data_IF_840098327305
#
_entry.id   IF_840098327305
#
_cell.length_a   1.000
_cell.length_b   1.000
_cell.length_c   1.000
_cell.angle_alpha   90.00
_cell.angle_beta   90.00
_cell.angle_gamma   90.00
#
_symmetry.space_group_name_H-M   'P 1'
#
loop_
_entity.id
_entity.type
_entity.pdbx_description
1 polymer ?
#
# COMPACT_ATOMS: atom_id res chain seq x y z
N UNK A 1 -1.54 -1.42 17.95
CA UNK A 1 -1.78 -0.27 18.41
C UNK A 1 -0.36 0.34 18.91
N UNK A 2 -0.33 1.80 18.41
CA UNK A 2 1.09 2.28 18.73
C UNK A 2 0.79 3.55 19.56
N UNK A 3 1.56 4.03 19.63
CA UNK A 3 1.45 5.25 21.02
C UNK A 3 2.46 6.30 20.86
N UNK A 4 1.81 7.70 20.62
CA UNK A 4 2.81 8.85 20.09
C UNK A 4 2.66 10.11 20.83
N UNK A 5 3.32 10.53 21.15
CA UNK A 5 3.42 11.76 22.22
C UNK A 5 4.10 12.85 21.46
N UNK A 6 3.17 13.98 21.56
CA UNK A 6 3.45 15.47 20.83
C UNK A 6 3.70 16.37 22.27
N UNK A 7 4.78 17.21 22.42
CA UNK A 7 4.49 18.26 23.51
C UNK A 7 4.62 19.20 22.87
N UNK A 8 3.99 20.56 23.42
CA UNK A 8 4.31 21.55 23.09
C UNK A 8 4.44 22.83 24.51
N UNK A 9 5.87 23.73 24.69
CA UNK A 9 5.84 24.28 25.31
C UNK A 9 5.64 25.42 24.59
N UNK A 10 4.61 26.55 26.04
CA UNK A 10 4.03 27.43 25.48
C UNK A 10 5.59 28.61 25.40
N UNK A 11 6.43 28.55 24.49
CA UNK A 11 7.51 29.80 24.71
C UNK A 11 7.35 31.03 23.59
N UNK A 12 6.23 31.59 23.56
CA UNK A 12 6.22 32.89 22.96
C UNK A 12 6.50 33.02 21.66
N UNK A 13 6.72 32.21 21.03
CA UNK A 13 7.60 32.24 19.81
C UNK A 13 6.41 31.99 18.26
N UNK A 14 6.02 33.18 17.67
CA UNK A 14 4.83 33.42 16.23
C UNK A 14 5.05 32.46 15.28
N UNK A 15 6.53 31.39 15.14
CA UNK A 15 6.63 30.93 13.85
C UNK A 15 6.65 29.59 13.60
N UNK A 16 6.62 28.59 14.79
CA UNK A 16 6.13 27.30 14.96
C UNK A 16 4.74 27.45 14.82
N UNK A 17 4.79 25.89 13.88
CA UNK A 17 3.08 25.46 14.13
C UNK A 17 2.71 24.82 14.80
N UNK A 18 0.90 25.25 14.97
CA UNK A 18 0.42 25.08 16.29
C UNK A 18 0.50 23.59 16.37
N UNK A 19 -0.05 23.06 18.01
CA UNK A 19 0.00 22.07 18.14
C UNK A 19 -1.01 21.25 17.61
N UNK A 20 -2.09 21.75 17.01
CA UNK A 20 -3.23 21.42 16.21
C UNK A 20 -2.90 20.76 14.93
N UNK A 21 -2.05 21.63 14.14
CA UNK A 21 -1.00 21.40 12.73
C UNK A 21 -0.53 20.16 12.98
N UNK A 22 0.48 19.81 14.32
CA UNK A 22 0.92 18.84 14.29
C UNK A 22 0.48 17.64 14.59
N UNK A 23 -0.92 17.49 15.11
CA UNK A 23 -1.70 16.70 15.31
C UNK A 23 -2.27 16.18 14.23
N UNK A 24 -2.88 16.85 13.62
CA UNK A 24 -3.53 17.07 12.36
C UNK A 24 -2.69 16.32 11.49
N UNK A 25 -1.37 16.81 11.01
CA UNK A 25 -0.11 16.48 10.29
C UNK A 25 -0.20 15.21 10.35
N UNK A 26 -0.22 14.43 11.54
CA UNK A 26 0.66 13.12 12.05
C UNK A 26 -0.61 11.98 11.59
N UNK A 27 -1.32 12.60 12.04
CA UNK A 27 -2.56 11.35 11.97
C UNK A 27 -3.03 11.38 10.55
N UNK A 28 -2.57 12.06 9.33
CA UNK A 28 -3.51 12.65 8.49
C UNK A 28 -3.47 10.55 7.58
N UNK A 29 -2.60 10.07 8.06
CA UNK A 29 -2.48 8.76 7.43
C UNK A 29 -2.16 7.59 8.09
N UNK A 30 -2.73 7.82 9.61
CA UNK A 30 -3.24 6.79 10.40
C UNK A 30 -4.66 6.39 10.64
N UNK A 31 -4.93 5.47 11.19
CA UNK A 31 -5.85 5.11 11.87
C UNK A 31 -6.09 5.16 13.73
N UNK A 32 -6.94 6.56 13.33
CA UNK A 32 -7.31 6.95 15.52
C UNK A 32 -7.87 6.09 15.81
N UNK A 33 -7.12 5.55 17.26
CA UNK A 33 -8.28 4.83 18.16
C UNK A 33 -8.46 5.80 19.17
N UNK A 34 -7.38 6.26 19.98
CA UNK A 34 -7.89 7.39 20.78
C UNK A 34 -6.97 8.60 21.07
N UNK A 35 -6.84 9.55 21.33
CA UNK A 35 -6.15 11.09 21.44
C UNK A 35 -6.38 11.73 23.03
N UNK A 36 -5.66 11.52 23.93
CA UNK A 36 -5.49 12.06 25.41
C UNK A 36 -5.00 13.58 25.52
N UNK A 37 -5.39 14.95 25.68
CA UNK A 37 -4.97 15.95 26.33
C UNK A 37 -4.61 16.10 27.26
N UNK A 38 -3.41 15.97 27.87
CA UNK A 38 -2.93 16.48 29.21
C UNK A 38 -2.11 18.31 29.24
N UNK A 39 -2.77 18.87 30.23
CA UNK A 39 -1.67 19.93 30.43
C UNK A 39 -1.66 19.78 31.83
N UNK A 40 -0.37 19.94 32.03
CA UNK A 40 0.35 20.17 33.23
C UNK A 40 1.28 21.70 33.80
N UNK A 41 1.07 22.23 34.76
CA UNK A 41 2.04 23.56 34.99
C UNK A 41 2.84 22.46 36.05
N UNK A 42 3.96 23.17 36.02
CA UNK A 42 5.55 23.05 36.99
C UNK A 42 5.46 24.24 37.84
N UNK A 43 5.52 23.95 39.27
CA UNK A 43 4.79 25.36 40.25
C UNK A 43 6.01 26.40 39.99
N UNK A 44 5.66 27.77 39.57
CA UNK A 44 5.26 28.75 39.91
C UNK A 44 6.14 29.57 38.74
N UNK A 45 6.14 29.45 37.88
CA UNK A 45 6.46 30.12 36.48
C UNK A 45 5.36 29.77 35.74
N UNK A 46 5.05 30.58 34.85
CA UNK A 46 3.89 30.55 33.53
C UNK A 46 3.96 29.81 32.54
N UNK A 47 4.74 28.28 32.54
CA UNK A 47 5.06 27.48 31.36
C UNK A 47 4.16 26.42 32.02
N UNK A 48 2.90 26.60 30.84
CA UNK A 48 1.77 25.62 30.90
C UNK A 48 2.56 24.23 29.81
N UNK A 49 2.89 23.39 30.42
CA UNK A 49 3.38 22.34 28.92
C UNK A 49 1.84 21.39 28.49
N UNK A 50 1.40 21.70 27.53
CA UNK A 50 0.53 20.81 26.59
C UNK A 50 0.85 19.42 25.89
N UNK A 51 0.46 18.59 26.49
CA UNK A 51 1.04 17.07 26.15
C UNK A 51 0.27 16.87 25.54
N UNK A 52 0.17 15.69 24.45
CA UNK A 52 -1.40 14.59 23.53
C UNK A 52 -0.16 13.43 23.28
N UNK A 53 -1.49 12.64 23.59
CA UNK A 53 -0.82 11.44 24.17
C UNK A 53 -2.38 10.80 22.68
N UNK A 54 -1.41 9.86 21.47
CA UNK A 54 -2.17 9.47 20.32
C UNK A 54 -1.77 8.20 20.01
N UNK A 55 -2.92 7.18 20.58
CA UNK A 55 -3.37 5.82 20.28
C UNK A 55 -3.91 5.95 18.77
N UNK A 56 -2.53 4.76 17.95
CA UNK A 56 -3.21 4.99 16.84
C UNK A 56 -2.49 3.52 15.95
N UNK A 57 -3.28 2.95 15.03
CA UNK A 57 -2.85 1.79 13.71
C UNK A 57 -2.09 2.75 12.63
N UNK A 58 -1.36 2.43 12.34
CA UNK A 58 -1.27 2.31 10.78
C UNK A 58 -1.98 1.83 10.18
N UNK A 59 -2.76 2.36 9.24
CA UNK A 59 -3.70 2.11 8.35
C UNK A 59 -3.19 0.76 7.42
N UNK A 60 -4.01 -0.07 7.56
CA UNK A 60 -4.10 -1.41 7.10
C UNK A 60 -4.36 -0.82 5.54
N UNK A 61 -3.43 -0.92 4.63
CA UNK A 61 -3.60 -0.79 3.36
C UNK A 61 -4.53 -1.74 3.06
N UNK A 62 -6.18 -1.52 3.13
CA UNK A 62 -7.20 -1.98 2.68
C UNK A 62 -7.16 -0.62 1.23
N UNK A 63 -6.80 -1.70 0.12
CA UNK A 63 -6.91 -1.30 -1.55
C UNK A 63 -7.97 -0.43 -1.43
N UNK A 64 -7.25 1.30 -1.44
CA UNK A 64 -8.37 1.72 -2.79
C UNK A 64 -9.10 0.54 -3.62
N UNK A 65 -10.23 0.93 -3.46
CA UNK A 65 -11.19 -0.26 -4.61
C UNK A 65 -10.41 -0.29 -6.14
N UNK A 66 -10.43 1.02 -6.45
CA UNK A 66 -9.90 0.94 -7.45
C UNK A 66 -8.56 0.49 -8.19
N UNK A 67 -7.43 -0.04 -7.14
CA UNK A 67 -6.64 -0.54 -7.57
C UNK A 67 -6.68 -2.11 -7.59
N UNK A 68 -7.54 -2.60 -6.61
CA UNK A 68 -7.86 -4.07 -6.91
C UNK A 68 -8.48 -4.17 -8.21
N UNK A 69 -9.45 -3.46 -8.53
CA UNK A 69 -9.86 -3.72 -9.84
C UNK A 69 -9.28 -3.70 -11.07
N UNK A 70 -8.61 -2.76 -10.76
CA UNK A 70 -7.40 -2.64 -12.09
C UNK A 70 -6.23 -3.98 -11.74
N UNK A 71 -6.01 -4.39 -10.97
CA UNK A 71 -5.55 -5.85 -10.45
C UNK A 71 -6.02 -7.00 -11.01
N UNK A 72 -7.46 -6.78 -10.95
CA UNK A 72 -8.24 -8.13 -11.71
C UNK A 72 -8.43 -7.92 -13.38
N UNK A 73 -8.26 -6.38 -13.06
CA UNK A 73 -8.29 -6.23 -15.28
C UNK A 73 -7.26 -6.72 -15.83
N UNK A 74 -6.12 -6.37 -15.32
CA UNK A 74 -4.72 -6.88 -15.65
C UNK A 74 -4.67 -8.39 -16.16
N UNK A 75 -4.95 -8.86 -14.42
CA UNK A 75 -5.00 -10.62 -14.51
C UNK A 75 -5.84 -10.98 -15.33
N UNK A 76 -7.09 -10.39 -15.68
CA UNK A 76 -7.67 -10.84 -17.12
C UNK A 76 -7.46 -11.23 -18.56
N UNK A 77 -6.56 -9.89 -18.66
CA UNK A 77 -6.01 -9.07 -19.96
C UNK A 77 -4.95 -10.19 -20.36
N UNK A 78 -4.19 -10.60 -19.30
CA UNK A 78 -3.16 -11.34 -19.03
C UNK A 78 -2.89 -13.15 -19.02
N UNK A 79 -4.23 -13.47 -18.46
CA UNK A 79 -4.91 -14.99 -18.78
C UNK A 79 -5.03 -15.27 -19.96
N UNK A 80 -5.85 -14.30 -20.29
CA UNK A 80 -6.22 -14.45 -21.90
C UNK A 80 -5.29 -14.86 -22.85
N UNK A 81 -3.97 -13.44 -22.99
CA UNK A 81 -2.53 -13.80 -23.67
C UNK A 81 -2.12 -15.10 -23.28
N UNK A 82 -2.00 -15.38 -21.93
CA UNK A 82 -1.96 -17.09 -21.74
C UNK A 82 -2.31 -18.18 -22.50
N UNK A 83 -3.73 -18.12 -22.84
CA UNK A 83 -4.57 -19.13 -22.67
C UNK A 83 -4.22 -18.52 -24.61
N UNK A 84 -4.16 -17.89 -25.07
CA UNK A 84 -4.06 -17.90 -26.54
C UNK A 84 -2.73 -18.08 -27.02
N UNK A 85 -1.25 -18.20 -25.97
CA UNK A 85 -0.31 -18.66 -26.51
C UNK A 85 -0.04 -19.88 -25.54
N UNK A 86 -0.69 -20.43 -25.49
CA UNK A 86 -1.13 -21.98 -24.96
C UNK A 86 -1.45 -22.90 -26.43
N UNK A 87 -2.76 -22.47 -26.86
CA UNK A 87 -3.49 -22.39 -27.97
C UNK A 87 -2.59 -22.30 -29.05
N UNK A 88 -1.84 -21.84 -29.04
CA UNK A 88 -1.03 -21.92 -30.36
C UNK A 88 0.42 -22.42 -30.23
N UNK A 89 1.73 -22.66 -29.02
CA UNK A 89 2.27 -23.62 -28.36
C UNK A 89 1.69 -25.63 -28.65
N UNK A 90 0.29 -25.90 -28.54
CA UNK A 90 0.03 -26.79 -28.65
C UNK A 90 -0.56 -27.43 -30.09
N UNK A 91 -0.52 -26.33 -30.82
CA UNK A 91 -0.50 -26.73 -32.28
C UNK A 91 0.69 -26.73 -33.00
N UNK A 92 1.02 -27.92 -33.42
CA UNK A 92 1.84 -28.75 -34.32
C UNK A 92 1.99 -28.18 -35.34
N UNK A 93 1.15 -27.87 -36.04
CA UNK A 93 1.01 -27.41 -37.47
C UNK A 93 1.70 -25.83 -37.64
N UNK A 94 1.21 -25.10 -36.08
CA UNK A 94 1.51 -24.00 -36.19
C UNK A 94 2.81 -23.79 -35.95
N UNK A 95 3.28 -24.63 -34.73
CA UNK A 95 4.90 -24.81 -34.30
C UNK A 95 5.82 -25.05 -35.43
N UNK A 96 5.21 -25.69 -36.24
CA UNK A 96 5.99 -25.97 -37.20
C UNK A 96 6.59 -25.26 -38.46
N UNK A 97 5.98 -24.07 -38.65
CA UNK A 97 6.06 -23.11 -39.58
C UNK A 97 7.19 -22.04 -38.98
N UNK A 98 7.62 -21.64 -37.83
CA UNK A 98 8.18 -20.93 -36.69
C UNK A 98 9.61 -20.86 -37.00
N UNK A 99 9.90 -22.07 -36.71
CA UNK A 99 11.52 -22.55 -35.97
C UNK A 99 11.27 -23.09 -34.55
N UNK A 100 12.26 -24.13 -34.33
CA UNK A 100 12.45 -24.55 -32.77
C UNK A 100 13.06 -23.54 -32.18
N UNK A 101 13.91 -22.34 -32.11
CA UNK A 101 14.61 -21.02 -31.40
C UNK A 101 12.98 -20.19 -31.09
N UNK A 102 12.56 -19.88 -32.04
CA UNK A 102 11.17 -18.80 -31.70
C UNK A 102 10.31 -19.81 -30.91
N UNK A 103 10.02 -20.89 -31.26
CA UNK A 103 9.41 -22.03 -30.01
C UNK A 103 9.84 -21.89 -28.52
N UNK A 104 11.01 -22.15 -28.55
CA UNK A 104 11.47 -22.20 -27.38
C UNK A 104 11.30 -20.40 -26.90
N UNK A 105 11.72 -19.48 -27.14
CA UNK A 105 11.13 -18.33 -27.04
C UNK A 105 9.89 -18.08 -26.27
N UNK A 106 8.74 -18.51 -27.51
CA UNK A 106 7.71 -18.16 -27.02
C UNK A 106 7.31 -19.28 -25.42
N UNK A 107 7.74 -20.18 -25.56
CA UNK A 107 7.60 -20.97 -24.07
C UNK A 107 8.55 -20.42 -23.17
N UNK A 108 9.26 -19.69 -23.29
CA UNK A 108 10.05 -19.08 -22.12
C UNK A 108 9.28 -17.85 -21.61
N UNK A 109 8.68 -16.97 -22.53
CA UNK A 109 7.61 -16.31 -22.63
C UNK A 109 6.45 -16.36 -22.07
N UNK A 110 5.33 -18.42 -21.66
CA UNK A 110 4.62 -18.26 -21.68
C UNK A 110 4.54 -18.66 -20.08
N UNK A 111 6.18 -19.36 -19.39
CA UNK A 111 6.56 -19.61 -18.47
C UNK A 111 6.47 -17.92 -17.61
N UNK A 112 7.43 -16.95 -17.81
CA UNK A 112 7.41 -15.55 -16.82
C UNK A 112 5.88 -15.13 -17.10
N UNK A 113 4.94 -15.23 -18.52
CA UNK A 113 3.67 -14.70 -18.09
C UNK A 113 2.63 -15.60 -17.10
N UNK A 114 2.83 -16.89 -16.73
CA UNK A 114 2.02 -17.90 -15.94
C UNK A 114 2.98 -17.03 -14.66
N UNK A 115 3.81 -16.96 -14.32
CA UNK A 115 4.98 -16.37 -12.92
C UNK A 115 3.84 -15.65 -12.56
N UNK A 116 3.61 -14.79 -13.18
CA UNK A 116 3.55 -12.78 -13.65
C UNK A 116 2.06 -13.37 -13.31
N UNK A 117 1.18 -14.17 -13.65
CA UNK A 117 -0.54 -14.24 -13.19
C UNK A 117 -0.23 -14.50 -11.90
N UNK A 118 0.08 -15.64 -11.23
CA UNK A 118 0.15 -15.96 -9.83
C UNK A 118 0.97 -14.69 -8.91
N UNK A 119 1.73 -13.98 -9.26
CA UNK A 119 2.13 -12.86 -8.58
C UNK A 119 0.60 -11.94 -8.79
N UNK A 120 0.22 -11.39 -9.56
CA UNK A 120 -1.31 -10.91 -9.41
C UNK A 120 -2.16 -11.44 -8.90
N UNK A 121 -2.37 -12.56 -8.37
CA UNK A 121 -3.15 -13.21 -8.20
C UNK A 121 -2.90 -13.15 -6.42
N UNK A 122 -1.51 -13.56 -5.86
CA UNK A 122 -1.50 -13.36 -4.37
C UNK A 122 -1.49 -12.08 -4.37
N UNK A 123 -1.18 -11.10 -4.75
CA UNK A 123 -1.34 -9.32 -4.36
C UNK A 123 -2.91 -9.24 -4.24
N UNK A 124 -3.68 -9.45 -5.08
CA UNK A 124 -5.64 -9.35 -5.32
C UNK A 124 -5.55 -10.37 -3.91
N UNK A 125 -5.69 -11.74 -3.36
CA UNK A 125 -5.76 -11.75 -2.30
C UNK A 125 -5.15 -11.28 -1.14
N UNK A 126 -3.79 -10.84 -0.50
CA UNK A 126 -3.37 -10.07 -0.08
C UNK A 126 -4.30 -9.19 0.23
N UNK A 127 -5.30 -8.21 -0.58
CA UNK A 127 -5.34 -6.96 -0.31
C UNK A 127 -7.09 -7.05 -0.45
N UNK A 128 -7.51 -8.02 -0.59
CA UNK A 128 -8.82 -8.31 -0.34
C UNK A 128 -9.21 -9.58 1.17
N UNK A 129 -8.36 -9.62 1.63
CA UNK A 129 -8.51 -10.53 2.96
C UNK A 129 -8.65 -11.86 2.98
#
# INVERSE_FOLDING_TARGET
MKVKIITEAYIGKSDEPSLEDLINDFIKDKELIDIKYQISSVGGLLEAFHQVIIMYEDKKETADKPVVEKLKEEKADLDEKIRKLKDFLYDDEKTSSIGKEQVNLLRCQLEAMEQYSDILWARINDLEG
#
